data_IF_893792715311
#
_entry.id   IF_893792715311
#
_cell.length_a   1.000
_cell.length_b   1.000
_cell.length_c   1.000
_cell.angle_alpha   90.00
_cell.angle_beta   90.00
_cell.angle_gamma   90.00
#
_symmetry.space_group_name_H-M   'P 1'
#
loop_
_entity.id
_entity.type
_entity.pdbx_description
1 polymer ?
#
# COMPACT_ATOMS: atom_id res chain seq x y z
N UNK A 1 -20.21 5.45 -3.64
CA UNK A 1 -19.74 5.49 -1.98
C UNK A 1 -18.59 6.29 -1.47
N UNK A 2 -19.14 7.01 -0.64
CA UNK A 2 -18.76 8.19 0.13
C UNK A 2 -17.61 8.13 1.25
N UNK A 3 -17.01 7.01 1.64
CA UNK A 3 -16.22 6.59 2.50
C UNK A 3 -15.84 4.86 2.52
N UNK A 4 -14.38 4.70 2.42
CA UNK A 4 -14.25 3.72 2.36
C UNK A 4 -12.81 3.26 3.54
N UNK A 5 -12.61 1.84 3.77
CA UNK A 5 -11.38 2.04 4.50
C UNK A 5 -10.13 1.14 3.44
N UNK A 6 -8.96 1.58 3.43
CA UNK A 6 -8.25 0.85 2.12
C UNK A 6 -7.13 0.48 3.67
N UNK A 7 -6.86 -0.94 4.00
CA UNK A 7 -5.61 -1.43 4.07
C UNK A 7 -4.70 -1.59 3.34
N UNK A 8 -3.34 -1.49 3.60
CA UNK A 8 -1.89 -1.63 2.65
C UNK A 8 -0.70 -2.20 3.62
N UNK A 9 -0.49 -2.98 2.99
CA UNK A 9 0.73 -3.84 3.53
C UNK A 9 2.23 -4.02 2.41
N UNK A 10 3.38 -3.61 2.66
CA UNK A 10 4.75 -3.76 1.79
C UNK A 10 5.40 -4.50 2.18
N UNK A 11 6.19 -5.61 1.60
CA UNK A 11 6.92 -6.23 2.60
C UNK A 11 8.10 -6.91 1.25
N UNK A 12 9.43 -6.99 1.54
CA UNK A 12 10.69 -6.99 1.43
C UNK A 12 11.23 -8.59 2.08
N UNK A 13 11.81 -9.30 1.70
CA UNK A 13 12.22 -10.85 1.37
C UNK A 13 13.87 -10.28 1.60
N UNK A 14 14.44 -9.99 2.79
CA UNK A 14 15.79 -9.60 2.68
C UNK A 14 15.23 -7.81 2.86
N UNK A 15 16.28 -6.93 3.25
CA UNK A 15 16.34 -5.88 3.45
C UNK A 15 17.07 -4.88 3.13
N UNK A 16 17.79 -4.59 1.16
CA UNK A 16 16.51 -4.92 0.56
C UNK A 16 17.02 -6.05 -0.16
N UNK A 17 15.40 -6.73 -0.95
CA UNK A 17 15.08 -7.97 -1.42
C UNK A 17 13.96 -8.10 -2.53
N UNK A 18 13.69 -9.32 -3.11
CA UNK A 18 12.31 -8.90 -3.40
C UNK A 18 11.26 -8.66 -2.61
N UNK A 19 10.64 -7.69 -3.18
CA UNK A 19 9.23 -6.75 -2.53
C UNK A 19 8.11 -7.21 -2.91
N UNK A 20 7.27 -6.76 -2.60
CA UNK A 20 5.54 -6.88 -2.62
C UNK A 20 4.86 -6.10 -2.10
N UNK A 21 3.98 -5.38 -2.52
CA UNK A 21 2.52 -4.79 -2.11
C UNK A 21 1.18 -5.61 -1.94
N UNK A 22 0.40 -5.09 -1.18
CA UNK A 22 -1.35 -6.03 -0.72
C UNK A 22 -1.90 -4.45 -0.46
N UNK A 23 -3.20 -4.48 -0.75
CA UNK A 23 -4.26 -3.99 -0.42
C UNK A 23 -5.56 -4.37 -0.59
N UNK A 24 -6.41 -4.03 0.29
CA UNK A 24 -7.60 -4.32 0.63
C UNK A 24 -8.74 -2.85 0.92
N UNK A 25 -9.58 -3.46 0.25
CA UNK A 25 -10.39 -2.38 -0.27
C UNK A 25 -11.95 -2.73 0.64
N UNK A 26 -12.34 -1.93 1.88
CA UNK A 26 -13.42 -2.38 2.75
C UNK A 26 -14.33 -1.48 2.56
N UNK A 27 -15.78 -1.31 2.60
CA UNK A 27 -17.14 -0.38 2.75
C UNK A 27 -17.44 0.14 4.11
N UNK A 28 -18.00 0.85 4.00
CA UNK A 28 -18.58 1.36 5.46
C UNK A 28 -19.05 0.45 6.45
N UNK A 29 -19.20 -0.59 6.23
CA UNK A 29 -20.08 -1.79 6.93
C UNK A 29 -18.26 -2.90 7.06
N UNK A 30 -16.93 -2.53 6.67
CA UNK A 30 -15.89 -3.13 7.37
C UNK A 30 -16.14 -4.36 6.04
N UNK A 31 -16.71 -4.85 5.48
CA UNK A 31 -17.05 -5.36 4.40
C UNK A 31 -15.87 -5.51 3.19
N UNK A 32 -15.15 -6.13 2.92
CA UNK A 32 -13.95 -6.62 1.73
C UNK A 32 -14.83 -6.59 0.47
N UNK A 33 -14.53 -5.61 -0.34
CA UNK A 33 -15.39 -5.77 -1.98
C UNK A 33 -14.13 -5.63 -2.90
N UNK A 34 -13.18 -5.20 -2.41
CA UNK A 34 -11.88 -5.30 -3.90
C UNK A 34 -10.41 -5.74 -2.92
N UNK A 35 -9.86 -6.69 -3.32
CA UNK A 35 -8.16 -6.72 -2.84
C UNK A 35 -7.41 -6.99 -4.21
N UNK A 36 -6.23 -6.54 -3.92
CA UNK A 36 -5.14 -6.85 -4.89
C UNK A 36 -3.75 -7.16 -4.61
N UNK A 37 -2.69 -7.43 -4.92
CA UNK A 37 -1.85 -7.39 -4.52
C UNK A 37 -0.55 -7.26 -5.70
N UNK A 38 0.55 -6.73 -5.75
CA UNK A 38 1.45 -6.79 -7.09
C UNK A 38 3.60 -6.77 -6.21
N UNK A 39 3.85 -7.82 -7.49
CA UNK A 39 4.93 -7.83 -6.92
C UNK A 39 5.68 -6.82 -7.55
N UNK A 40 6.55 -5.67 -6.50
CA UNK A 40 7.14 -4.33 -7.01
C UNK A 40 8.82 -4.56 -7.67
N UNK A 41 9.41 -5.53 -7.30
CA UNK A 41 10.24 -5.55 -7.72
C UNK A 41 11.69 -6.41 -6.92
N UNK A 42 13.16 -6.65 -7.29
CA UNK A 42 13.60 -7.52 -6.24
C UNK A 42 14.46 -6.83 -5.67
N UNK A 43 14.90 -5.80 -5.50
CA UNK A 43 15.60 -4.72 -4.86
C UNK A 43 15.42 -3.75 -3.95
N UNK A 44 14.23 -3.94 -3.12
CA UNK A 44 13.07 -2.73 -2.36
C UNK A 44 13.63 -3.15 -0.68
N UNK A 45 13.87 -2.14 0.18
CA UNK A 45 14.03 -2.18 0.97
C UNK A 45 12.27 -2.01 1.96
N UNK A 46 12.12 -2.28 3.14
CA UNK A 46 10.78 -3.06 3.51
C UNK A 46 9.99 -1.53 3.81
N UNK A 47 11.25 -0.72 4.15
CA UNK A 47 10.33 1.42 4.28
C UNK A 47 9.61 1.24 3.04
N UNK A 48 10.58 1.41 1.30
CA UNK A 48 10.24 1.62 0.28
C UNK A 48 8.70 0.51 -0.29
N UNK A 49 8.84 -0.72 0.36
CA UNK A 49 7.84 -1.57 -0.51
C UNK A 49 6.16 -0.91 0.17
N UNK A 50 6.71 -0.16 1.70
CA UNK A 50 5.61 0.35 2.71
C UNK A 50 5.10 1.42 1.50
N UNK A 51 5.73 2.14 1.19
CA UNK A 51 5.23 3.40 0.67
C UNK A 51 4.72 3.09 -0.60
N UNK A 52 5.38 2.34 -1.55
CA UNK A 52 4.49 1.51 -2.83
C UNK A 52 3.55 0.93 -2.63
N UNK A 53 3.38 0.44 -1.59
CA UNK A 53 2.13 0.09 -1.47
C UNK A 53 0.70 0.97 -1.30
N UNK A 54 0.94 1.91 -0.68
CA UNK A 54 0.03 3.31 -0.57
C UNK A 54 0.03 3.86 -1.79
N UNK A 55 0.92 4.16 -2.64
CA UNK A 55 0.76 4.56 -3.73
C UNK A 55 0.31 3.54 -5.09
N UNK A 56 0.74 1.91 -4.74
CA UNK A 56 -0.40 1.01 -5.45
C UNK A 56 -1.84 1.56 -5.20
N UNK A 57 -2.16 1.51 -3.58
CA UNK A 57 -3.50 0.97 -3.23
C UNK A 57 -4.42 2.26 -3.96
N UNK A 58 -3.86 3.57 -4.04
CA UNK A 58 -4.62 4.97 -4.40
C UNK A 58 -4.49 5.28 -5.89
N UNK A 59 -3.37 4.84 -6.42
CA UNK A 59 -3.45 4.42 -8.06
C UNK A 59 -4.69 3.39 -8.62
N UNK A 60 -4.86 2.58 -7.71
CA UNK A 60 -5.49 1.30 -8.10
C UNK A 60 -7.15 1.45 -8.05
N UNK A 61 -7.23 2.39 -7.06
CA UNK A 61 -8.70 2.94 -6.72
C UNK A 61 -9.16 3.79 -7.47
N UNK A 62 -8.08 4.27 -8.22
CA UNK A 62 -8.54 5.59 -9.40
C UNK A 62 -9.01 4.66 -10.60
N UNK A 63 -7.78 4.17 -11.17
CA UNK A 63 -7.87 2.90 -12.01
C UNK A 63 -9.13 2.33 -12.22
N UNK A 64 -10.02 1.35 -11.11
CA UNK A 64 -10.98 0.93 -11.15
C UNK A 64 -11.85 1.80 -10.66
N UNK A 65 -12.09 2.65 -10.27
CA UNK A 65 -13.50 3.33 -10.22
C UNK A 65 -13.40 4.30 -10.62
N UNK A 66 -12.54 4.85 -11.30
CA UNK A 66 -12.05 6.39 -12.04
C UNK A 66 -12.70 7.75 -11.14
N UNK A 67 -11.59 8.62 -11.63
CA UNK A 67 -11.11 10.01 -11.36
C UNK A 67 -12.61 10.63 -10.69
N UNK A 68 -13.71 10.85 -11.09
CA UNK A 68 -14.83 10.95 -10.20
C UNK A 68 -15.32 10.79 -8.91
N UNK A 69 -15.23 9.16 -9.29
CA UNK A 69 -15.72 8.63 -7.66
C UNK A 69 -14.68 9.28 -6.73
N UNK A 70 -13.17 8.71 -7.33
CA UNK A 70 -12.07 9.25 -6.29
C UNK A 70 -12.47 10.59 -5.86
N UNK A 71 -12.50 11.34 -6.37
CA UNK A 71 -12.70 12.93 -5.75
C UNK A 71 -13.62 12.59 -5.27
N UNK A 72 -14.64 12.00 -4.80
CA UNK A 72 -15.99 12.17 -4.00
C UNK A 72 -15.65 11.23 -2.96
N UNK A 73 -14.84 10.36 -2.81
CA UNK A 73 -14.43 9.34 -1.77
C UNK A 73 -13.35 9.70 -0.59
N UNK A 74 -14.03 10.03 0.44
CA UNK A 74 -13.33 9.57 1.62
C UNK A 74 -12.40 8.69 2.07
N UNK A 75 -11.06 8.56 2.34
CA UNK A 75 -10.46 7.60 2.71
C UNK A 75 -9.81 7.32 3.47
N UNK A 76 -10.22 6.35 4.61
CA UNK A 76 -9.24 5.86 5.65
C UNK A 76 -8.14 4.74 5.62
N UNK A 77 -6.85 5.19 5.16
CA UNK A 77 -5.70 4.52 5.19
C UNK A 77 -4.95 3.69 5.97
N UNK A 78 -5.06 2.31 6.23
CA UNK A 78 -4.69 2.03 7.01
C UNK A 78 -3.41 0.97 6.90
N UNK A 79 -2.15 1.33 8.14
CA UNK A 79 -1.00 0.50 7.78
C UNK A 79 -0.16 0.12 9.24
N UNK A 80 0.03 -1.19 9.32
CA UNK A 80 0.82 -1.22 10.54
C UNK A 80 2.11 -0.63 10.93
N UNK A 81 2.84 -0.12 9.87
CA UNK A 81 3.89 0.60 9.83
C UNK A 81 3.94 2.18 10.84
N UNK A 82 4.35 2.00 11.67
CA UNK A 82 4.73 2.90 12.40
C UNK A 82 5.37 4.28 11.70
N UNK A 83 6.54 3.73 11.34
CA UNK A 83 7.37 5.09 10.26
C UNK A 83 6.85 5.37 9.18
N UNK A 84 5.83 4.86 8.48
CA UNK A 84 5.40 5.51 7.18
C UNK A 84 4.06 5.97 7.79
N UNK A 85 3.32 5.64 8.95
CA UNK A 85 2.01 6.20 8.99
C UNK A 85 2.58 8.08 9.57
N UNK A 86 3.65 7.67 10.93
CA UNK A 86 4.39 9.18 11.18
C UNK A 86 5.15 10.02 10.32
N UNK A 87 5.67 10.03 9.21
CA UNK A 87 6.14 10.35 8.17
C UNK A 87 4.78 10.61 7.22
N UNK A 88 3.69 9.77 6.95
CA UNK A 88 2.86 10.85 5.70
C UNK A 88 1.77 11.50 6.96
N UNK A 89 1.81 11.67 8.33
CA UNK A 89 0.75 12.31 9.24
C UNK A 89 1.59 13.82 9.23
N UNK A 90 3.39 14.26 9.12
CA UNK A 90 4.11 15.14 9.17
C UNK A 90 4.47 15.18 10.69
N UNK A 91 4.87 13.90 11.06
CA UNK A 91 5.37 13.76 12.96
C UNK A 91 6.71 13.21 12.53
N UNK A 92 7.08 12.98 11.61
CA UNK A 92 9.07 12.53 11.35
C UNK A 92 9.18 12.82 10.24
N UNK A 93 10.61 13.07 10.09
CA UNK A 93 11.43 13.77 8.68
C UNK A 93 11.68 12.73 8.57
N UNK A 94 11.51 13.25 6.89
CA UNK A 94 12.22 11.85 5.28
C UNK A 94 13.44 12.38 5.24
N UNK A 95 14.62 11.72 5.59
CA UNK A 95 16.16 11.85 5.25
C UNK A 95 16.20 11.15 4.66
N UNK A 96 15.67 9.88 4.41
CA UNK A 96 15.99 8.74 3.02
C UNK A 96 15.81 9.48 1.68
N UNK A 97 16.82 9.82 0.95
CA UNK A 97 16.27 10.13 -0.46
C UNK A 97 15.58 9.22 -1.05
N UNK A 98 15.48 7.87 -1.44
CA UNK A 98 14.91 6.63 -1.82
C UNK A 98 13.56 6.90 -1.27
N UNK A 99 12.69 7.45 -0.18
CA UNK A 99 11.36 7.81 0.22
C UNK A 99 11.24 9.50 -0.13
N UNK A 100 11.65 10.33 -0.07
CA UNK A 100 11.55 11.40 -0.72
C UNK A 100 10.66 11.65 -1.86
N UNK A 101 10.96 11.38 -3.08
CA UNK A 101 10.03 11.25 -4.12
C UNK A 101 8.99 10.15 -3.83
N UNK A 102 8.85 9.29 -3.12
CA UNK A 102 7.57 8.33 -2.58
C UNK A 102 6.84 9.29 -1.83
N UNK A 103 7.25 9.43 -0.99
CA UNK A 103 6.13 10.46 0.00
C UNK A 103 6.04 11.65 -1.30
N UNK A 104 6.32 12.56 -2.17
CA UNK A 104 6.02 13.35 -2.93
C UNK A 104 4.72 12.60 -3.86
N UNK A 105 4.56 11.74 -3.86
CA UNK A 105 4.09 11.20 -5.42
C UNK A 105 2.66 10.68 -4.55
N UNK A 106 2.42 10.43 -3.35
CA UNK A 106 1.98 10.31 -2.36
C UNK A 106 1.19 11.35 -1.97
N UNK A 107 1.36 12.95 -1.87
CA UNK A 107 1.42 14.02 -1.70
C UNK A 107 0.55 14.46 -2.55
N UNK A 108 0.71 14.21 -3.80
CA UNK A 108 -0.04 14.32 -5.29
C UNK A 108 -1.52 14.07 -5.25
N UNK A 109 -1.13 12.37 -5.33
CA UNK A 109 -2.23 11.70 -4.91
C UNK A 109 -3.60 11.88 -4.02
N UNK A 110 -2.76 12.58 -2.71
CA UNK A 110 -4.10 12.96 -2.24
C UNK A 110 -4.84 14.40 -2.36
N UNK A 111 -4.91 14.46 -3.56
CA UNK A 111 -5.74 15.85 -4.16
C UNK A 111 -6.31 15.36 -5.03
N UNK A 112 -6.41 14.09 -5.68
CA UNK A 112 -6.92 13.17 -6.25
C UNK A 112 -8.35 12.72 -5.55
N UNK A 113 -8.46 12.63 -4.23
CA UNK A 113 -9.48 12.49 -3.33
C UNK A 113 -10.25 13.16 -2.70
N UNK A 114 -11.32 13.03 -2.25
CA UNK A 114 -12.38 13.68 -1.26
C UNK A 114 -11.06 14.35 0.17
N UNK A 115 -10.67 13.40 0.80
CA UNK A 115 -9.49 13.19 1.92
C UNK A 115 -9.06 11.83 1.71
N UNK A 116 -8.04 11.79 2.35
CA UNK A 116 -7.18 10.79 2.69
C UNK A 116 -6.89 11.04 4.63
N UNK A 117 -7.23 10.33 5.61
CA UNK A 117 -6.37 10.07 6.58
C UNK A 117 -5.66 9.31 6.57
N UNK A 118 -4.47 9.15 7.39
CA UNK A 118 -3.54 7.76 7.22
C UNK A 118 -3.44 7.12 9.44
N UNK A 119 -3.65 6.14 9.01
CA UNK A 119 -4.24 5.77 10.49
C UNK A 119 -3.31 4.59 10.55
N UNK A 120 -2.16 4.35 11.84
CA UNK A 120 -2.28 2.85 12.36
C UNK A 120 -2.63 1.87 12.89
N UNK A 121 -2.56 0.43 12.97
CA UNK A 121 -2.94 -0.80 13.46
C UNK A 121 -2.21 -1.19 13.41
N UNK A 122 -2.38 -2.33 14.52
CA UNK A 122 -1.38 -3.48 15.68
C UNK A 122 -1.26 -4.52 13.69
N UNK A 123 -0.49 -5.02 13.89
CA UNK A 123 0.22 -6.16 12.93
C UNK A 123 -0.71 -6.87 12.67
N UNK A 124 -1.86 -7.78 13.54
CA UNK A 124 -2.58 -9.01 13.77
C UNK A 124 -3.50 -7.90 13.10
N UNK A 125 -4.12 -6.63 13.02
CA UNK A 125 -5.21 -6.59 12.33
C UNK A 125 -5.22 -6.12 10.90
N UNK A 126 -3.97 -6.75 10.34
CA UNK A 126 -4.07 -6.36 8.67
C UNK A 126 -3.02 -7.50 8.54
N UNK A 127 -4.17 -8.27 8.69
CA UNK A 127 -3.53 -10.02 8.30
C UNK A 127 -3.77 -9.99 6.68
N UNK A 128 -4.70 -9.77 5.77
CA UNK A 128 -5.41 -9.67 4.93
C UNK A 128 -3.94 -8.96 3.76
N UNK A 129 -3.90 -7.98 4.46
CA UNK A 129 -2.72 -7.00 3.28
C UNK A 129 -1.36 -7.82 3.18
N UNK A 130 -0.95 -8.44 4.70
CA UNK A 130 0.06 -9.22 4.84
C UNK A 130 0.01 -10.47 3.72
N UNK A 131 -0.73 -11.36 3.75
CA UNK A 131 -1.42 -12.17 3.09
C UNK A 131 -1.23 -11.89 1.85
N UNK A 132 -1.90 -11.00 1.02
CA UNK A 132 -1.66 -10.79 0.15
C UNK A 132 0.03 -10.59 -1.04
N UNK A 133 0.55 -9.80 0.09
CA UNK A 133 1.97 -9.74 -0.26
C UNK A 133 2.71 -10.98 -0.09
N UNK A 134 2.54 -11.86 0.92
CA UNK A 134 3.20 -12.99 1.09
C UNK A 134 2.34 -13.96 -0.36
N UNK A 135 1.71 -13.73 -0.54
CA UNK A 135 0.99 -14.34 -1.78
C UNK A 135 1.92 -13.94 -3.07
N UNK A 136 1.80 -12.73 -3.31
CA UNK A 136 2.81 -12.15 -4.54
C UNK A 136 4.22 -12.67 -4.63
N UNK A 137 4.68 -12.81 -3.24
CA UNK A 137 6.19 -12.99 -3.40
C UNK A 137 6.62 -14.57 -3.29
N UNK A 138 5.77 -15.14 -3.17
CA UNK A 138 5.65 -16.26 -3.15
C UNK A 138 4.90 -17.04 -4.67
N UNK A 139 4.03 -16.20 -5.51
CA UNK A 139 4.03 -16.75 -6.85
C UNK A 139 5.20 -16.06 -7.79
N UNK A 140 5.68 -14.93 -7.40
CA UNK A 140 7.24 -14.42 -8.23
C UNK A 140 7.96 -15.82 -8.14
N UNK A 141 8.66 -15.93 -6.69
CA UNK A 141 9.64 -17.45 -6.57
C UNK A 141 9.30 -18.44 -7.17
N UNK A 142 8.10 -18.83 -7.58
CA UNK A 142 7.91 -20.22 -8.39
C UNK A 142 8.12 -20.10 -9.39
N UNK A 143 7.53 -18.75 -10.35
CA UNK A 143 7.75 -18.24 -11.48
C UNK A 143 9.07 -17.88 -12.13
N UNK A 144 9.83 -18.06 -11.18
CA UNK A 144 11.43 -17.82 -11.67
C UNK A 144 11.90 -19.31 -11.13
N UNK A 145 11.49 -20.32 -10.53
CA UNK A 145 11.47 -21.43 -10.44
C UNK A 145 11.76 -22.02 -11.44
N UNK A 146 10.35 -21.96 -12.20
CA UNK A 146 9.83 -22.42 -13.81
C UNK A 146 10.55 -22.67 -14.59
N UNK A 147 11.25 -20.98 -14.85
CA UNK A 147 11.91 -20.49 -15.71
C UNK A 147 13.25 -21.20 -15.60
N UNK A 148 13.76 -21.22 -14.56
CA UNK A 148 15.12 -22.02 -14.44
C UNK A 148 15.76 -23.34 -14.84
N UNK A 149 14.24 -24.08 -14.52
CA UNK A 149 14.25 -25.78 -14.77
C UNK A 149 14.17 -26.08 -15.99
#
# INVERSE_FOLDING_TARGET
MKKITVYTDGGSRGNPGPAAAGTVFCNERGEIFKSYSQYLGDNLTNNEAEYRAVIFALKKFKQVFGKKLAKNTEIELKSDSELLVSQLNGKYKILDEKIQPLFLEIWNLKFDFKKIKFSRIAREKNKDADKLVNEALDGQKMNHKLFLS
#
